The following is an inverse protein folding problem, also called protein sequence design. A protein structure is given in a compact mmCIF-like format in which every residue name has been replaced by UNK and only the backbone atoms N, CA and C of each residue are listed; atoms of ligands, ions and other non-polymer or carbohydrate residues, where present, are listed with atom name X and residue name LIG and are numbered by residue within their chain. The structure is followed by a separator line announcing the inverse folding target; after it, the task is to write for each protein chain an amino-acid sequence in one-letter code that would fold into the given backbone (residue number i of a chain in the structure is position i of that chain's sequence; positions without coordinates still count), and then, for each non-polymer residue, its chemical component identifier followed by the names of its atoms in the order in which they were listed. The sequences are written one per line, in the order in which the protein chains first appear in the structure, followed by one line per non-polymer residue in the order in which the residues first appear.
data_IF_544554142138
#
_entry.id   IF_544554142138
#
_cell.length_a   1.000
_cell.length_b   1.000
_cell.length_c   1.000
_cell.angle_alpha   90.00
_cell.angle_beta   90.00
_cell.angle_gamma   90.00
#
_symmetry.space_group_name_H-M   'P 1'
#
loop_
_entity.id
_entity.type
_entity.pdbx_description
1 polymer ?
#
# COMPACT_ATOMS: atom_id res chain seq x y z
N UNK A 1 27.16 10.09 -17.96
CA UNK A 1 27.25 9.83 -19.40
C UNK A 1 28.05 8.42 -19.87
N UNK A 2 26.97 8.63 -21.14
CA UNK A 2 27.39 7.14 -21.84
C UNK A 2 28.68 7.47 -22.41
N UNK A 3 29.35 6.06 -21.76
CA UNK A 3 30.97 5.55 -22.54
C UNK A 3 30.87 5.66 -23.39
N UNK A 4 31.37 6.63 -24.19
CA UNK A 4 32.02 6.27 -25.52
C UNK A 4 32.41 5.21 -25.64
N UNK A 5 32.41 4.15 -26.81
CA UNK A 5 32.39 2.77 -26.89
C UNK A 5 33.98 2.69 -26.95
N UNK A 6 34.52 2.17 -25.83
CA UNK A 6 36.15 1.51 -26.05
C UNK A 6 36.27 1.00 -27.07
N UNK A 7 37.16 1.30 -28.15
CA UNK A 7 37.44 0.50 -29.50
C UNK A 7 38.23 -0.90 -28.66
N UNK A 8 37.22 -1.80 -29.12
CA UNK A 8 37.31 -3.20 -29.28
C UNK A 8 38.61 -3.49 -30.28
N UNK A 9 39.54 -4.04 -30.56
CA UNK A 9 40.59 -4.24 -31.56
C UNK A 9 39.74 -5.33 -31.78
N UNK A 10 38.60 -5.07 -32.95
CA UNK A 10 38.52 -6.45 -34.27
C UNK A 10 37.47 -7.33 -33.54
N UNK A 11 36.43 -7.78 -33.96
CA UNK A 11 35.42 -8.65 -33.77
C UNK A 11 35.92 -10.01 -33.91
N UNK A 12 37.45 -10.15 -34.29
CA UNK A 12 37.46 -11.23 -34.99
C UNK A 12 38.41 -12.29 -33.64
N UNK A 13 39.07 -11.38 -32.74
CA UNK A 13 40.02 -11.58 -31.82
C UNK A 13 39.05 -12.44 -30.58
N UNK A 14 39.65 -13.19 -29.98
CA UNK A 14 39.27 -13.98 -28.36
C UNK A 14 39.07 -12.83 -27.61
N UNK A 15 39.82 -11.76 -27.24
CA UNK A 15 39.73 -11.08 -26.36
C UNK A 15 40.97 -10.11 -26.50
N UNK A 16 41.71 -8.75 -26.51
CA UNK A 16 42.81 -8.09 -26.26
C UNK A 16 43.31 -8.59 -24.72
N UNK A 17 44.79 -8.43 -24.92
CA UNK A 17 45.30 -9.09 -23.73
C UNK A 17 46.50 -7.68 -24.17
N UNK A 18 47.04 -6.94 -22.80
CA UNK A 18 48.35 -6.47 -22.48
C UNK A 18 49.25 -6.88 -22.20
N UNK A 19 50.06 -6.68 -22.45
CA UNK A 19 51.94 -7.47 -21.83
C UNK A 19 52.34 -6.07 -21.60
N UNK A 20 53.06 -6.14 -20.37
CA UNK A 20 54.07 -5.39 -19.66
C UNK A 20 54.92 -6.09 -18.84
N UNK A 21 56.22 -6.03 -19.62
CA UNK A 21 57.37 -6.51 -18.66
C UNK A 21 58.65 -5.80 -19.48
N UNK A 22 59.36 -5.46 -18.78
CA UNK A 22 60.92 -4.67 -18.64
C UNK A 22 62.08 -5.40 -19.96
N UNK A 23 61.28 -6.60 -20.03
CA UNK A 23 62.36 -7.79 -20.72
C UNK A 23 61.76 -8.00 -22.37
N UNK A 24 62.18 -7.06 -23.29
CA UNK A 24 61.42 -7.43 -24.69
C UNK A 24 61.20 -9.26 -24.82
N UNK A 25 62.29 -9.88 -24.96
CA UNK A 25 62.40 -11.06 -25.32
C UNK A 25 61.10 -11.74 -24.68
N UNK A 26 61.23 -11.64 -23.51
CA UNK A 26 59.52 -11.92 -22.49
C UNK A 26 58.20 -11.50 -23.33
N UNK A 27 58.15 -10.49 -23.55
CA UNK A 27 56.94 -9.66 -24.34
C UNK A 27 56.69 -10.10 -25.72
N UNK A 28 57.83 -10.37 -26.74
CA UNK A 28 58.05 -11.24 -27.98
C UNK A 28 57.43 -12.87 -27.65
N UNK A 29 57.73 -13.27 -26.45
CA UNK A 29 57.74 -14.60 -26.30
C UNK A 29 56.26 -15.11 -25.98
N UNK A 30 55.64 -14.35 -25.27
CA UNK A 30 53.75 -14.23 -24.57
C UNK A 30 53.56 -13.87 -26.30
N UNK A 31 53.76 -13.06 -26.72
CA UNK A 31 53.24 -12.19 -27.92
C UNK A 31 53.42 -13.55 -28.92
N UNK A 32 54.04 -14.60 -28.94
CA UNK A 32 54.21 -15.35 -30.13
C UNK A 32 53.67 -16.68 -29.82
N UNK A 33 53.07 -16.71 -28.46
CA UNK A 33 52.02 -17.77 -27.67
C UNK A 33 50.69 -17.50 -27.71
N UNK A 34 50.81 -16.28 -27.43
CA UNK A 34 48.82 -15.89 -27.94
C UNK A 34 48.02 -15.87 -29.12
N UNK A 35 49.00 -14.68 -29.78
CA UNK A 35 48.63 -14.54 -31.25
C UNK A 35 48.36 -15.60 -32.04
N UNK A 36 48.55 -16.99 -31.85
CA UNK A 36 48.09 -18.09 -32.69
C UNK A 36 46.96 -18.48 -32.42
N UNK A 37 46.58 -18.36 -30.96
CA UNK A 37 45.27 -19.02 -29.97
C UNK A 37 44.47 -17.66 -30.23
N UNK A 38 44.39 -16.76 -31.05
CA UNK A 38 43.84 -15.69 -31.77
C UNK A 38 43.64 -14.77 -30.62
N UNK A 39 44.16 -14.20 -29.78
CA UNK A 39 44.34 -13.38 -29.10
C UNK A 39 45.20 -12.18 -30.01
N UNK A 40 44.51 -10.60 -29.49
CA UNK A 40 45.10 -9.64 -29.94
C UNK A 40 46.14 -8.87 -28.96
N UNK A 41 47.38 -8.96 -29.01
CA UNK A 41 48.38 -8.77 -28.09
C UNK A 41 49.31 -7.38 -28.23
N UNK A 42 48.88 -6.32 -27.08
CA UNK A 42 49.75 -5.35 -26.77
C UNK A 42 50.97 -5.72 -26.14
N UNK A 43 51.95 -5.27 -26.61
CA UNK A 43 53.42 -5.77 -25.44
C UNK A 43 53.97 -3.93 -25.43
N UNK A 44 54.35 -4.02 -24.18
CA UNK A 44 54.87 -2.99 -23.60
C UNK A 44 55.80 -3.10 -22.56
N UNK A 45 57.26 -2.13 -22.92
CA UNK A 45 58.29 -2.77 -21.80
C UNK A 45 58.34 -0.94 -20.66
N UNK A 46 56.95 0.00 -21.16
CA UNK A 46 56.92 0.91 -19.82
C UNK A 46 55.92 0.59 -19.74
N UNK A 47 55.85 0.09 -18.32
CA UNK A 47 54.12 0.36 -17.59
C UNK A 47 53.28 2.13 -17.64
N UNK A 48 54.05 3.05 -17.78
CA UNK A 48 53.14 4.14 -17.82
C UNK A 48 53.08 4.71 -19.49
N UNK A 49 53.98 3.78 -20.25
CA UNK A 49 53.13 4.12 -21.52
C UNK A 49 51.61 2.93 -22.26
N UNK A 50 51.78 1.75 -21.20
CA UNK A 50 50.97 0.50 -21.28
C UNK A 50 49.34 0.91 -20.39
N UNK A 51 49.59 1.64 -19.38
CA UNK A 51 48.37 2.04 -18.38
C UNK A 51 47.63 3.60 -19.25
N UNK A 52 48.33 4.05 -20.28
CA UNK A 52 47.50 4.98 -21.24
C UNK A 52 47.09 4.48 -22.23
N UNK A 53 46.62 3.45 -22.01
CA UNK A 53 45.90 2.60 -23.61
C UNK A 53 44.42 2.82 -22.16
N UNK A 54 44.33 2.59 -21.37
CA UNK A 54 43.26 2.69 -20.51
C UNK A 54 42.48 3.66 -20.69
N UNK A 55 41.14 3.47 -20.97
CA UNK A 55 40.23 4.55 -21.32
C UNK A 55 40.25 4.49 -23.16
N UNK A 56 40.93 4.45 -23.70
CA UNK A 56 41.00 4.32 -25.43
C UNK A 56 40.54 2.75 -26.07
N UNK A 57 40.75 1.69 -25.34
CA UNK A 57 40.73 0.40 -25.56
C UNK A 57 40.17 -0.29 -24.63
N UNK A 58 39.63 -1.37 -24.74
CA UNK A 58 39.09 -2.54 -24.11
C UNK A 58 39.50 -3.41 -23.93
N UNK A 59 40.29 -3.17 -22.67
CA UNK A 59 41.53 -4.12 -22.31
C UNK A 59 41.04 -5.58 -21.66
N UNK A 60 40.98 -7.00 -21.48
CA UNK A 60 40.50 -7.94 -21.52
C UNK A 60 41.32 -8.41 -20.32
N UNK A 61 42.29 -8.47 -20.20
CA UNK A 61 43.38 -9.34 -19.98
C UNK A 61 44.43 -8.48 -19.72
N UNK A 62 45.27 -8.66 -18.78
CA UNK A 62 46.45 -7.95 -18.53
C UNK A 62 47.65 -8.85 -17.84
N UNK A 63 48.41 -9.28 -18.72
CA UNK A 63 49.95 -9.74 -17.82
C UNK A 63 51.19 -8.68 -17.54
N UNK A 64 51.63 -8.80 -16.54
CA UNK A 64 52.60 -7.53 -15.97
C UNK A 64 53.52 -8.34 -15.20
N UNK A 65 55.05 -8.48 -15.50
CA UNK A 65 56.05 -8.62 -14.42
C UNK A 65 55.64 -7.93 -13.34
N UNK A 66 56.60 -9.14 -11.80
CA UNK A 66 56.22 -8.17 -10.35
C UNK A 66 57.49 -7.10 -10.62
N UNK A 67 58.08 -7.38 -11.30
CA UNK A 67 59.45 -6.64 -10.88
C UNK A 67 59.74 -5.76 -11.87
N UNK A 68 59.72 -4.55 -11.87
CA UNK A 68 59.74 -3.54 -12.97
C UNK A 68 60.33 -2.62 -12.46
N UNK A 69 61.53 -1.51 -13.55
CA UNK A 69 62.00 -0.44 -13.13
C UNK A 69 61.59 0.82 -12.79
N UNK A 70 61.35 2.09 -11.81
CA UNK A 70 60.36 2.73 -11.43
C UNK A 70 59.05 2.77 -11.78
N UNK A 71 58.52 1.67 -11.84
CA UNK A 71 56.99 1.62 -11.93
C UNK A 71 56.71 -0.31 -11.24
N UNK A 72 56.75 -0.80 -10.72
CA UNK A 72 56.56 -2.26 -10.28
C UNK A 72 55.12 -2.95 -10.91
N UNK A 73 55.13 -4.23 -10.92
CA UNK A 73 53.73 -4.71 -11.29
C UNK A 73 52.43 -4.69 -10.02
N UNK A 74 52.87 -3.96 -8.78
CA UNK A 74 52.04 -4.18 -7.79
C UNK A 74 51.39 -2.69 -8.12
N UNK A 75 52.07 -1.78 -8.57
CA UNK A 75 51.44 -0.59 -8.93
C UNK A 75 50.08 -0.71 -9.96
N UNK A 76 50.54 -1.35 -10.89
CA UNK A 76 50.15 -1.51 -12.30
C UNK A 76 48.71 -2.68 -11.60
N UNK A 77 48.98 -3.59 -10.82
CA UNK A 77 47.68 -3.95 -10.42
C UNK A 77 46.95 -2.88 -9.14
N UNK A 78 47.49 -2.21 -8.26
CA UNK A 78 46.71 -1.12 -7.55
C UNK A 78 45.63 -0.42 -8.63
N UNK A 79 46.33 0.18 -9.73
CA UNK A 79 45.50 0.74 -10.90
C UNK A 79 44.48 0.13 -11.50
N UNK A 80 44.79 -0.83 -11.77
CA UNK A 80 43.75 -1.79 -12.87
C UNK A 80 42.49 -2.08 -11.75
N UNK A 81 42.86 -2.26 -9.90
CA UNK A 81 41.88 -2.65 -9.21
C UNK A 81 40.96 -1.61 -9.02
N UNK A 82 41.55 -0.40 -9.05
CA UNK A 82 41.07 1.05 -8.78
C UNK A 82 40.03 1.37 -9.62
N UNK A 83 40.62 1.26 -10.93
CA UNK A 83 39.66 2.27 -12.10
C UNK A 83 39.14 0.86 -12.99
N UNK A 84 39.72 0.03 -12.96
CA UNK A 84 39.15 -1.17 -14.01
C UNK A 84 39.07 -2.84 -12.96
N UNK A 85 38.46 -2.39 -12.04
CA UNK A 85 38.30 -3.82 -11.00
C UNK A 85 37.84 -5.25 -12.13
N UNK A 86 37.29 -5.22 -13.06
CA UNK A 86 36.60 -6.12 -14.05
C UNK A 86 37.81 -6.45 -14.90
N UNK A 87 38.66 -5.91 -15.02
CA UNK A 87 40.05 -6.62 -15.45
C UNK A 87 41.13 -7.44 -14.54
N UNK A 88 40.87 -8.43 -15.31
CA UNK A 88 42.06 -9.70 -14.48
C UNK A 88 43.27 -9.08 -14.84
N UNK A 89 44.16 -9.41 -14.06
CA UNK A 89 45.68 -9.14 -13.70
C UNK A 89 45.97 -10.63 -13.72
N UNK A 90 46.88 -11.03 -14.53
CA UNK A 90 48.28 -12.42 -14.21
C UNK A 90 49.47 -11.45 -14.13
N UNK A 91 50.58 -12.15 -13.09
CA UNK A 91 51.33 -11.64 -12.64
C UNK A 91 52.44 -12.40 -13.12
N UNK A 92 53.60 -12.07 -14.09
CA UNK A 92 54.75 -12.90 -13.95
C UNK A 92 55.86 -12.97 -13.06
N UNK A 93 56.10 -14.04 -12.66
CA UNK A 93 57.28 -14.10 -11.57
C UNK A 93 58.31 -15.05 -12.03
N UNK A 94 59.76 -14.41 -11.22
CA UNK A 94 60.67 -15.52 -10.92
C UNK A 94 60.47 -16.43 -10.17
N UNK A 95 61.26 -17.39 -10.08
CA UNK A 95 61.61 -18.95 -8.98
C UNK A 95 61.64 -18.92 -7.74
N UNK A 96 62.51 -17.38 -7.28
CA UNK A 96 62.48 -17.05 -5.56
C UNK A 96 61.40 -16.64 -4.55
N UNK A 97 60.28 -16.09 -5.57
CA UNK A 97 59.18 -15.03 -5.14
C UNK A 97 58.16 -15.34 -4.81
N UNK A 98 57.75 -16.65 -4.08
CA UNK A 98 56.75 -17.00 -3.59
C UNK A 98 55.85 -16.27 -2.86
N UNK A 99 56.85 -15.33 -1.63
CA UNK A 99 56.35 -14.33 -0.74
C UNK A 99 55.51 -13.21 -1.18
N UNK A 100 56.04 -12.80 -2.90
CA UNK A 100 55.62 -11.50 -3.50
C UNK A 100 54.21 -12.06 -3.98
N UNK A 101 54.52 -13.41 -4.77
CA UNK A 101 53.20 -13.99 -5.31
C UNK A 101 51.87 -13.96 -4.33
N UNK A 102 51.98 -14.21 -3.21
CA UNK A 102 51.05 -14.44 -1.72
C UNK A 102 50.93 -13.01 -1.97
N UNK A 103 51.11 -12.33 -1.66
CA UNK A 103 50.65 -10.71 -1.30
C UNK A 103 50.28 -10.25 -2.83
N UNK A 104 50.08 -10.33 -3.81
CA UNK A 104 49.58 -9.81 -5.01
C UNK A 104 48.27 -10.50 -5.23
N UNK A 105 48.52 -12.29 -4.93
CA UNK A 105 46.97 -12.81 -5.04
C UNK A 105 46.11 -11.82 -3.24
N UNK A 106 46.74 -11.88 -2.56
CA UNK A 106 45.80 -10.88 -1.22
C UNK A 106 45.63 -9.38 -2.18
N UNK A 107 46.46 -9.03 -3.08
CA UNK A 107 45.98 -7.53 -3.76
C UNK A 107 44.92 -8.02 -4.85
N UNK A 108 44.74 -8.97 -4.94
CA UNK A 108 43.54 -9.01 -6.33
C UNK A 108 44.11 -9.53 -7.54
N UNK A 109 45.67 -10.07 -7.92
CA UNK A 109 45.47 -10.72 -8.83
C UNK A 109 44.86 -12.01 -9.09
N UNK A 110 44.46 -12.15 -10.49
CA UNK A 110 43.69 -13.22 -10.77
C UNK A 110 44.75 -14.52 -10.74
N UNK A 111 45.90 -14.16 -11.27
CA UNK A 111 46.83 -15.29 -10.98
C UNK A 111 48.23 -15.00 -11.37
N UNK A 112 48.66 -16.12 -11.03
CA UNK A 112 50.68 -15.98 -11.24
C UNK A 112 51.29 -16.76 -12.39
N UNK A 113 52.07 -16.41 -12.69
CA UNK A 113 52.91 -17.45 -13.29
C UNK A 113 54.00 -17.46 -13.12
N UNK A 114 54.89 -18.15 -13.23
CA UNK A 114 56.65 -18.17 -13.11
C UNK A 114 56.55 -18.36 -14.52
N UNK A 115 58.49 -17.82 -14.47
CA UNK A 115 59.26 -17.20 -15.74
C UNK A 115 60.44 -18.92 -15.58
N UNK A 116 60.69 -19.26 -17.01
CA UNK A 116 60.54 -19.01 -18.20
C UNK A 116 58.96 -19.76 -18.33
N UNK A 117 57.98 -18.73 -19.00
CA UNK A 117 56.70 -19.07 -19.11
C UNK A 117 56.41 -20.28 -20.05
N UNK A 118 55.80 -21.46 -20.04
CA UNK A 118 55.64 -22.06 -21.18
C UNK A 118 54.49 -21.62 -21.38
N UNK A 119 54.15 -22.17 -23.10
CA UNK A 119 52.68 -21.62 -24.28
C UNK A 119 51.75 -22.40 -23.39
N UNK A 120 51.36 -23.22 -23.03
CA UNK A 120 50.04 -24.01 -22.53
C UNK A 120 49.79 -23.49 -21.36
N UNK A 121 50.54 -22.83 -20.42
CA UNK A 121 50.68 -22.72 -19.05
C UNK A 121 49.94 -21.37 -19.12
N UNK A 122 50.55 -20.36 -20.17
CA UNK A 122 50.12 -19.04 -20.17
C UNK A 122 48.90 -18.75 -21.29
N UNK A 123 48.71 -19.73 -22.18
CA UNK A 123 47.28 -19.60 -22.88
C UNK A 123 46.43 -20.27 -22.19
N UNK A 124 46.34 -21.38 -21.39
CA UNK A 124 45.18 -21.77 -20.04
C UNK A 124 45.01 -20.18 -19.45
N UNK A 125 46.28 -19.91 -18.38
CA UNK A 125 45.73 -18.75 -17.53
C UNK A 125 45.04 -17.65 -18.37
N UNK A 126 45.27 -17.18 -19.54
CA UNK A 126 44.44 -16.10 -20.03
C UNK A 126 43.14 -16.26 -20.86
N UNK A 127 43.02 -17.83 -21.22
CA UNK A 127 41.29 -18.17 -21.22
C UNK A 127 40.76 -18.09 -20.16
N UNK A 128 41.46 -18.53 -19.05
CA UNK A 128 40.45 -18.38 -17.50
C UNK A 128 40.30 -17.12 -17.15
N UNK A 129 41.12 -15.98 -17.61
CA UNK A 129 41.17 -15.17 -17.05
C UNK A 129 40.09 -14.11 -18.00
N UNK A 130 40.17 -14.47 -19.08
CA UNK A 130 39.03 -13.84 -19.97
C UNK A 130 37.47 -14.69 -19.45
N UNK A 131 37.38 -16.03 -19.28
CA UNK A 131 36.40 -16.23 -19.00
C UNK A 131 35.04 -15.84 -17.74
N UNK A 132 36.71 -15.06 -16.42
CA UNK A 132 36.27 -14.31 -15.63
C UNK A 132 35.81 -13.43 -15.46
N UNK A 133 36.16 -12.08 -16.63
CA UNK A 133 36.03 -11.06 -16.88
C UNK A 133 34.58 -11.36 -17.65
N UNK A 134 33.96 -12.08 -18.25
CA UNK A 134 33.07 -12.27 -19.17
C UNK A 134 31.53 -12.40 -18.33
N UNK A 135 31.90 -13.29 -17.35
CA UNK A 135 31.32 -13.54 -15.80
C UNK A 135 30.80 -12.27 -14.90
N UNK A 136 32.05 -11.69 -14.55
CA UNK A 136 31.90 -10.35 -13.96
C UNK A 136 31.02 -9.20 -14.74
N UNK A 137 31.27 -8.58 -16.12
CA UNK A 137 30.65 -7.89 -16.60
C UNK A 137 28.79 -8.66 -16.73
N UNK A 138 28.82 -10.01 -17.11
CA UNK A 138 26.90 -10.74 -17.06
C UNK A 138 26.79 -10.47 -15.53
N UNK A 139 27.59 -10.37 -14.70
CA UNK A 139 27.11 -10.57 -13.03
C UNK A 139 26.75 -8.78 -12.60
N UNK A 140 27.41 -7.78 -13.26
CA UNK A 140 27.30 -6.81 -13.07
C UNK A 140 25.81 -6.06 -14.09
N UNK A 141 25.93 -6.62 -15.68
CA UNK A 141 24.43 -6.14 -16.18
C UNK A 141 23.54 -7.04 -15.93
N UNK A 142 23.28 -8.12 -15.42
CA UNK A 142 22.12 -8.55 -14.34
C UNK A 142 21.63 -8.24 -13.61
N UNK A 143 22.67 -7.34 -12.51
CA UNK A 143 22.25 -6.61 -11.19
C UNK A 143 21.54 -5.43 -11.68
N UNK A 144 22.00 -4.38 -13.04
CA UNK A 144 21.32 -3.27 -13.70
C UNK A 144 19.63 -3.86 -13.80
N UNK A 145 19.70 -4.79 -14.55
CA UNK A 145 18.32 -5.14 -15.31
C UNK A 145 17.43 -5.16 -14.06
N UNK A 146 18.16 -6.52 -12.67
CA UNK A 146 16.95 -6.75 -11.78
C UNK A 146 16.49 -5.63 -10.91
N UNK A 147 17.70 -4.67 -10.82
CA UNK A 147 17.40 -3.35 -10.62
C UNK A 147 16.41 -2.58 -10.84
N UNK A 148 16.10 -2.11 -12.37
CA UNK A 148 14.92 -1.34 -13.29
C UNK A 148 13.65 -2.59 -13.02
N UNK A 149 13.84 -3.77 -13.23
CA UNK A 149 12.61 -4.31 -12.83
C UNK A 149 12.27 -4.22 -11.66
N UNK A 150 12.63 -4.49 -10.50
CA UNK A 150 12.18 -4.04 -9.12
C UNK A 150 11.76 -2.91 -8.85
N UNK A 151 12.37 -1.61 -9.26
CA UNK A 151 11.77 -0.31 -9.63
C UNK A 151 9.77 -0.39 -10.31
N UNK A 152 10.26 -1.28 -11.27
CA UNK A 152 9.09 -1.18 -12.08
C UNK A 152 7.73 -2.02 -11.47
N UNK A 153 8.37 -3.10 -10.75
CA UNK A 153 7.39 -3.74 -10.27
C UNK A 153 6.79 -3.04 -8.85
N UNK A 154 7.53 -2.24 -8.06
CA UNK A 154 7.51 -1.73 -7.23
C UNK A 154 5.54 -0.51 -7.70
N UNK A 155 6.25 0.14 -8.71
CA UNK A 155 5.57 1.20 -9.48
C UNK A 155 4.23 0.82 -9.63
N UNK A 156 4.18 -1.16 -10.47
CA UNK A 156 3.08 -1.52 -10.47
C UNK A 156 1.96 -1.55 -9.24
N UNK A 157 2.81 -1.97 -8.23
CA UNK A 157 2.16 -2.43 -7.36
C UNK A 157 1.27 -0.90 -6.41
N UNK A 158 1.76 0.08 -6.61
CA UNK A 158 1.33 1.60 -5.92
C UNK A 158 0.19 1.58 -7.09
N UNK A 159 0.50 1.67 -8.30
CA UNK A 159 -0.73 1.88 -9.30
C UNK A 159 -1.95 0.93 -9.10
N UNK A 160 -1.74 0.18 -8.86
CA UNK A 160 -3.00 -1.24 -8.80
C UNK A 160 -3.55 -1.44 -6.82
N UNK A 161 -2.77 -0.82 -5.99
CA UNK A 161 -3.21 -0.55 -5.24
C UNK A 161 -4.28 0.69 -4.92
N UNK A 162 -3.48 2.29 -5.45
CA UNK A 162 -4.25 2.79 -5.63
C UNK A 162 -5.57 2.60 -6.33
N UNK A 163 -5.70 2.11 -7.33
CA UNK A 163 -6.98 1.74 -8.29
C UNK A 163 -7.99 1.01 -7.33
N UNK A 164 -7.21 -0.09 -6.73
CA UNK A 164 -7.70 -0.64 -6.02
C UNK A 164 -9.02 -0.44 -4.50
N UNK A 165 -7.99 0.66 -4.28
CA UNK A 165 -8.70 1.52 -3.34
C UNK A 165 -9.79 2.25 -3.29
N UNK A 166 -9.49 3.06 -4.83
CA UNK A 166 -10.42 3.56 -5.30
C UNK A 166 -11.81 3.16 -6.11
N UNK A 167 -11.70 1.57 -6.29
CA UNK A 167 -12.74 1.27 -6.56
C UNK A 167 -13.55 0.48 -5.29
N UNK A 168 -13.25 0.29 -4.62
CA UNK A 168 -13.20 -0.57 -3.10
C UNK A 168 -14.04 1.16 -2.21
N UNK A 169 -14.03 2.33 -2.88
CA UNK A 169 -14.50 3.54 -1.62
C UNK A 169 -15.58 3.71 -3.11
N UNK A 170 -15.54 3.64 -4.13
CA UNK A 170 -16.92 3.88 -4.91
C UNK A 170 -17.83 2.50 -4.99
N UNK A 171 -17.12 1.46 -4.59
CA UNK A 171 -18.14 0.37 -3.91
C UNK A 171 -19.12 0.41 -2.69
N UNK A 172 -18.16 0.71 -1.94
CA UNK A 172 -18.98 1.47 -0.50
C UNK A 172 -19.76 2.64 -0.64
N UNK A 173 -19.39 3.54 -1.63
CA UNK A 173 -19.89 5.13 -2.05
C UNK A 173 -21.72 4.46 -2.71
N UNK A 174 -21.42 3.63 -3.40
CA UNK A 174 -22.63 3.06 -4.15
C UNK A 174 -23.40 2.62 -3.73
N UNK A 175 -23.26 1.23 -2.57
CA UNK A 175 -23.80 0.36 -1.76
C UNK A 175 -24.71 1.31 -0.86
N UNK A 176 -24.12 2.22 0.05
CA UNK A 176 -24.83 3.17 0.77
C UNK A 176 -25.60 4.17 -0.04
N UNK A 177 -25.66 4.32 -1.08
CA UNK A 177 -26.70 5.31 -2.19
C UNK A 177 -27.65 3.82 -2.34
N UNK A 178 -27.59 2.65 -2.74
CA UNK A 178 -28.49 1.72 -2.68
C UNK A 178 -29.23 1.03 -1.48
N UNK A 179 -28.66 1.55 -0.33
CA UNK A 179 -29.56 1.41 1.08
C UNK A 179 -30.43 2.70 1.39
N UNK A 180 -29.72 3.71 1.09
CA UNK A 180 -30.65 5.01 1.22
C UNK A 180 -32.24 4.97 -0.02
N UNK A 181 -31.70 4.70 -0.96
CA UNK A 181 -33.14 4.06 -1.71
C UNK A 181 -33.76 3.65 -1.58
N UNK A 182 -33.42 2.57 -1.55
CA UNK A 182 -34.09 1.16 -0.62
C UNK A 182 -35.04 2.13 1.20
N UNK A 183 -34.24 2.39 2.00
CA UNK A 183 -35.16 3.31 2.65
C UNK A 183 -36.05 4.73 2.09
N UNK A 184 -35.45 5.26 1.60
CA UNK A 184 -36.34 6.20 0.60
C UNK A 184 -37.83 5.67 -0.14
N UNK A 185 -37.42 4.28 -0.30
CA UNK A 185 -38.80 3.37 -0.70
C UNK A 185 -39.86 3.06 -0.01
N UNK A 186 -39.16 2.82 1.24
CA UNK A 186 -40.40 2.50 2.46
C UNK A 186 -41.13 3.41 2.87
N UNK A 187 -40.01 4.53 3.12
CA UNK A 187 -40.73 6.23 3.58
C UNK A 187 -41.73 6.43 2.31
N UNK A 188 -41.86 6.67 0.64
CA UNK A 188 -42.38 6.75 0.10
C UNK A 188 -44.33 6.03 0.71
N UNK A 189 -44.07 4.84 1.02
CA UNK A 189 -44.99 4.13 1.66
C UNK A 189 -45.93 4.95 3.09
N UNK A 190 -44.95 5.89 3.72
CA UNK A 190 -45.26 6.19 5.13
C UNK A 190 -45.06 8.09 4.56
N UNK A 191 -46.07 8.97 3.86
CA UNK A 191 -45.68 9.72 3.11
C UNK A 191 -45.11 11.10 4.26
N UNK A 192 -45.25 10.99 5.42
CA UNK A 192 -44.70 11.58 6.77
C UNK A 192 -43.55 11.70 6.96
N UNK A 193 -42.61 10.55 6.59
CA UNK A 193 -41.36 10.06 7.04
C UNK A 193 -40.23 10.30 5.98
N UNK A 194 -40.42 11.19 4.97
CA UNK A 194 -39.98 11.37 3.46
C UNK A 194 -38.67 12.07 4.46
N UNK A 195 -37.54 11.46 4.28
CA UNK A 195 -36.10 12.20 4.43
C UNK A 195 -35.69 11.56 5.79
N UNK A 196 -36.50 11.34 6.54
CA UNK A 196 -36.53 11.14 8.48
C UNK A 196 -35.06 9.79 8.45
N UNK A 197 -35.29 8.86 7.73
CA UNK A 197 -33.85 8.08 7.80
C UNK A 197 -32.82 8.46 7.28
N UNK A 198 -32.38 9.54 6.63
CA UNK A 198 -31.59 10.07 6.41
C UNK A 198 -31.55 11.16 7.31
N UNK A 199 -31.78 12.22 8.22
CA UNK A 199 -31.83 13.35 8.67
C UNK A 199 -31.57 11.96 10.37
N UNK A 200 -31.90 11.17 11.02
CA UNK A 200 -31.74 9.99 11.98
C UNK A 200 -30.36 9.80 11.26
N UNK A 201 -29.71 9.21 9.98
CA UNK A 201 -28.36 8.61 10.24
C UNK A 201 -27.21 10.33 10.15
N UNK A 202 -27.99 11.17 9.68
CA UNK A 202 -26.81 12.43 9.92
C UNK A 202 -26.55 12.71 11.68
N UNK A 203 -27.67 13.00 12.39
CA UNK A 203 -27.50 12.95 13.54
C UNK A 203 -26.60 11.78 14.61
N UNK A 204 -27.16 10.63 14.03
CA UNK A 204 -26.42 9.79 14.96
C UNK A 204 -25.04 9.52 14.51
N UNK A 205 -24.49 9.88 13.06
CA UNK A 205 -23.18 10.13 12.66
C UNK A 205 -22.67 10.71 13.38
N UNK A 206 -23.34 11.99 14.07
CA UNK A 206 -22.42 13.25 14.65
C UNK A 206 -22.48 12.52 15.99
N UNK A 207 -23.54 12.62 16.37
CA UNK A 207 -23.28 11.98 18.48
C UNK A 207 -22.04 10.82 18.24
N UNK A 208 -22.71 10.08 17.18
CA UNK A 208 -21.49 8.69 17.14
C UNK A 208 -19.79 9.57 17.44
N UNK A 209 -19.89 10.43 16.34
CA UNK A 209 -18.25 10.88 16.25
C UNK A 209 -18.03 11.64 17.63
N UNK A 210 -19.09 12.64 17.94
CA UNK A 210 -18.49 13.32 19.26
C UNK A 210 -17.87 12.49 20.43
N UNK A 211 -18.85 11.35 20.73
CA UNK A 211 -18.61 10.13 21.59
C UNK A 211 -17.02 9.23 21.00
N UNK A 212 -16.44 9.74 20.33
CA UNK A 212 -15.15 9.19 19.74
C UNK A 212 -15.55 7.76 19.16
N UNK A 213 -16.22 7.36 18.26
CA UNK A 213 -16.75 6.21 17.35
C UNK A 213 -15.87 5.91 16.50
N UNK A 214 -15.16 4.68 16.49
CA UNK A 214 -14.33 4.78 14.87
C UNK A 214 -15.30 4.67 13.76
N UNK A 215 -14.56 5.15 12.31
CA UNK A 215 -15.33 4.96 10.92
C UNK A 215 -16.10 4.27 11.00
N UNK A 216 -15.78 2.79 11.35
CA UNK A 216 -16.43 1.56 10.87
C UNK A 216 -17.36 1.30 11.97
N UNK A 217 -17.34 1.97 13.21
CA UNK A 217 -18.44 1.80 13.89
C UNK A 217 -19.93 2.88 13.57
N UNK A 218 -19.08 4.47 13.19
CA UNK A 218 -20.26 5.17 12.75
C UNK A 218 -20.90 4.72 11.55
N UNK A 219 -20.62 4.27 10.34
CA UNK A 219 -21.01 3.42 8.88
C UNK A 219 -21.93 2.63 9.41
N UNK A 220 -21.39 1.26 10.30
CA UNK A 220 -22.39 0.70 10.53
C UNK A 220 -23.67 0.98 11.61
N UNK A 221 -23.59 2.08 12.17
CA UNK A 221 -24.56 2.87 13.02
C UNK A 221 -25.57 3.77 11.61
N UNK A 222 -24.78 4.52 10.49
CA UNK A 222 -25.59 4.86 9.47
C UNK A 222 -26.46 3.74 8.84
N UNK A 223 -26.04 2.85 8.77
CA UNK A 223 -26.82 1.46 8.08
C UNK A 223 -27.79 1.51 8.78
N UNK A 224 -27.93 1.04 9.86
CA UNK A 224 -28.81 0.88 11.12
C UNK A 224 -29.54 1.98 11.25
N UNK A 225 -29.34 3.29 11.20
CA UNK A 225 -30.20 4.70 11.05
C UNK A 225 -31.22 4.65 10.01
N UNK A 226 -30.38 3.80 8.07
CA UNK A 226 -31.48 4.11 7.29
C UNK A 226 -32.00 3.01 7.26
N UNK A 227 -32.08 1.96 7.85
CA UNK A 227 -32.49 0.73 8.35
C UNK A 227 -33.81 0.56 9.29
N UNK A 228 -33.69 1.48 9.96
CA UNK A 228 -34.60 0.71 11.46
C UNK A 228 -36.08 0.38 11.07
N UNK A 229 -36.56 1.43 10.24
CA UNK A 229 -38.22 1.84 10.14
C UNK A 229 -38.43 0.27 8.57
N UNK A 230 -37.23 -0.21 8.13
CA UNK A 230 -37.58 -1.40 7.14
C UNK A 230 -38.81 -2.02 7.08
N UNK A 231 -38.92 -2.66 8.45
CA UNK A 231 -39.91 -3.60 8.42
C UNK A 231 -41.08 -2.74 8.05
N UNK A 232 -41.43 -1.14 8.34
CA UNK A 232 -42.78 -1.19 7.84
C UNK A 232 -43.12 -1.03 6.30
N UNK A 233 -42.53 -1.75 5.73
CA UNK A 233 -42.66 -2.07 4.34
C UNK A 233 -43.77 -3.73 4.18
N UNK A 234 -44.01 -4.47 5.72
CA UNK A 234 -45.28 -5.43 5.91
C UNK A 234 -46.32 -4.83 6.77
N UNK A 235 -46.40 -3.75 7.32
CA UNK A 235 -47.44 -3.54 7.66
C UNK A 235 -48.40 -2.42 6.32
N UNK A 236 -50.03 -2.69 6.88
CA UNK A 236 -50.69 -1.98 5.71
C UNK A 236 -50.78 -0.65 5.55
N UNK A 237 -50.61 -0.28 4.25
CA UNK A 237 -51.06 1.43 4.03
C UNK A 237 -52.57 1.91 4.58
N UNK A 238 -53.56 1.30 5.22
CA UNK A 238 -54.79 1.72 5.56
C UNK A 238 -54.31 2.02 7.48
N UNK A 239 -53.30 1.41 8.30
CA UNK A 239 -53.05 1.71 9.33
C UNK A 239 -51.99 2.75 9.53
N UNK A 240 -51.03 2.88 7.91
CA UNK A 240 -50.12 4.03 8.55
C UNK A 240 -50.61 5.21 7.96
N UNK A 241 -51.46 5.37 7.03
CA UNK A 241 -52.41 6.74 6.62
C UNK A 241 -53.37 7.30 7.54
N UNK A 242 -53.70 5.89 8.80
CA UNK A 242 -55.05 6.08 9.25
C UNK A 242 -55.50 7.19 9.89
N UNK A 243 -56.32 8.07 9.26
CA UNK A 243 -56.79 9.44 10.21
C UNK A 243 -57.34 9.16 11.42
N UNK A 244 -56.21 9.48 12.42
CA UNK A 244 -56.66 9.64 13.92
C UNK A 244 -55.48 8.53 15.02
N UNK A 245 -55.90 8.25 16.18
CA UNK A 245 -55.27 7.01 17.20
C UNK A 245 -55.29 5.55 16.90
N UNK A 246 -54.41 5.20 16.93
CA UNK A 246 -54.48 3.50 16.09
C UNK A 246 -55.35 2.84 17.36
N UNK A 247 -55.91 1.42 17.00
CA UNK A 247 -56.76 0.83 18.58
C UNK A 247 -55.33 -0.07 18.58
N UNK A 248 -55.72 -0.44 19.74
CA UNK A 248 -54.57 -1.55 20.45
C UNK A 248 -54.01 -2.36 19.47
N UNK A 249 -55.05 -3.07 18.84
CA UNK A 249 -54.82 -4.00 17.72
C UNK A 249 -53.37 -3.61 16.48
N UNK A 250 -54.15 -2.39 16.13
CA UNK A 250 -53.20 -1.57 14.89
C UNK A 250 -52.12 -1.53 15.55
N UNK A 251 -52.01 -1.25 16.85
CA UNK A 251 -50.63 -0.67 17.15
C UNK A 251 -50.01 -1.91 17.89
N UNK A 252 -50.33 -2.97 18.18
CA UNK A 252 -49.48 -4.22 17.99
C UNK A 252 -48.68 -4.80 16.52
N UNK A 253 -49.66 -4.54 15.86
CA UNK A 253 -49.60 -4.40 14.65
C UNK A 253 -47.85 -3.71 13.72
N UNK A 254 -48.53 -2.59 14.16
CA UNK A 254 -46.86 -1.92 14.08
C UNK A 254 -46.09 -2.46 14.61
N UNK A 255 -45.67 -2.03 15.79
CA UNK A 255 -45.50 -2.92 16.85
C UNK A 255 -44.14 -3.59 16.54
N UNK A 256 -44.63 -4.72 15.09
CA UNK A 256 -43.95 -6.12 14.71
C UNK A 256 -42.75 -5.48 13.80
N UNK A 257 -42.57 -3.85 13.13
CA UNK A 257 -42.05 -3.59 12.29
C UNK A 257 -40.22 -3.99 12.78
N UNK A 258 -39.90 -3.38 14.17
CA UNK A 258 -38.88 -3.65 14.40
C UNK A 258 -37.94 -5.00 14.02
N UNK A 259 -38.98 -6.25 14.45
CA UNK A 259 -38.51 -7.55 14.14
C UNK A 259 -38.96 -8.12 13.23
N UNK A 260 -39.96 -7.64 12.07
CA UNK A 260 -39.93 -7.89 11.01
C UNK A 260 -38.23 -7.29 10.24
N UNK A 261 -38.14 -5.76 10.66
CA UNK A 261 -36.52 -5.41 10.08
C UNK A 261 -36.10 -5.84 10.11
N UNK A 262 -35.24 -6.66 11.18
CA UNK A 262 -34.31 -7.16 12.10
C UNK A 262 -34.24 -8.34 10.86
N UNK A 263 -35.71 -9.13 10.37
CA UNK A 263 -35.43 -10.58 10.25
C UNK A 263 -34.93 -10.32 8.78
N UNK A 264 -35.65 -8.96 8.05
CA UNK A 264 -35.55 -8.97 6.67
C UNK A 264 -33.85 -8.35 6.16
N UNK A 265 -33.03 -7.86 7.22
CA UNK A 265 -31.84 -7.44 7.11
C UNK A 265 -30.66 -8.23 7.34
N UNK A 266 -30.71 -9.37 8.24
CA UNK A 266 -30.64 -10.83 8.42
C UNK A 266 -30.13 -11.32 7.42
N UNK A 267 -30.84 -11.63 6.46
CA UNK A 267 -30.55 -12.61 5.20
C UNK A 267 -28.93 -11.86 4.76
N UNK A 268 -28.89 -10.71 4.66
CA UNK A 268 -27.49 -10.10 4.61
C UNK A 268 -26.21 -10.18 5.57
N UNK A 269 -25.13 -10.87 4.92
CA UNK A 269 -24.29 -11.32 6.00
C UNK A 269 -23.29 -10.13 6.89
N UNK A 270 -23.51 -9.02 5.76
CA UNK A 270 -23.28 -7.39 6.00
C UNK A 270 -23.93 -6.95 7.39
N UNK A 271 -25.37 -7.29 7.09
CA UNK A 271 -26.20 -6.68 7.57
C UNK A 271 -26.66 -7.16 9.50
N UNK A 272 -25.79 -8.68 9.46
CA UNK A 272 -26.17 -9.32 10.44
C UNK A 272 -25.68 -8.54 11.71
N UNK A 273 -24.73 -7.74 12.19
CA UNK A 273 -24.20 -7.32 12.96
C UNK A 273 -24.99 -5.91 13.56
N UNK A 274 -25.86 -5.04 12.41
CA UNK A 274 -26.71 -3.80 12.75
C UNK A 274 -28.09 -4.39 12.66
N UNK A 275 -28.52 -5.65 12.67
CA UNK A 275 -30.01 -6.27 12.92
C UNK A 275 -30.29 -5.95 14.13
N UNK A 276 -29.43 -6.52 15.46
CA UNK A 276 -29.62 -5.65 16.58
C UNK A 276 -30.37 -3.90 17.19
N UNK A 277 -29.27 -3.67 16.39
CA UNK A 277 -29.69 -2.01 16.62
C UNK A 277 -31.58 -1.79 16.04
N UNK A 278 -31.40 -2.37 14.46
CA UNK A 278 -33.08 -2.08 14.00
C UNK A 278 -33.92 -2.85 14.79
N UNK A 279 -33.77 -3.94 15.53
CA UNK A 279 -34.89 -4.54 16.49
C UNK A 279 -35.19 -3.88 17.26
N UNK A 280 -34.11 -3.01 18.32
CA UNK A 280 -34.40 -2.50 19.90
C UNK A 280 -34.61 -0.98 19.87
N UNK A 281 -34.53 -0.86 18.01
CA UNK A 281 -34.76 1.00 18.45
C UNK A 281 -35.67 1.97 19.43
N UNK A 282 -36.50 1.01 19.51
CA UNK A 282 -37.98 1.37 20.42
C UNK A 282 -37.86 0.95 21.72
N UNK A 283 -36.76 0.03 22.03
CA UNK A 283 -36.62 -0.46 22.85
C UNK A 283 -36.24 1.06 24.36
N UNK A 284 -36.93 0.99 25.68
CA UNK A 284 -36.49 2.02 26.44
C UNK A 284 -35.49 1.52 27.45
N UNK A 285 -34.98 2.82 28.10
CA UNK A 285 -34.15 2.84 29.10
C UNK A 285 -34.59 1.84 30.59
N UNK A 286 -35.95 2.68 30.86
CA UNK A 286 -36.93 1.97 31.56
C UNK A 286 -37.59 0.50 31.84
N UNK A 287 -37.55 -0.21 30.60
CA UNK A 287 -37.80 -1.51 30.26
C UNK A 287 -39.38 -1.62 29.98
N UNK A 288 -39.57 -0.28 29.21
CA UNK A 288 -41.04 -0.09 29.11
C UNK A 288 -41.63 -0.42 27.47
N UNK A 289 -40.29 -0.55 26.58
CA UNK A 289 -40.04 -0.60 25.58
C UNK A 289 -40.69 -1.68 24.76
N UNK A 290 -40.12 -2.17 23.31
CA UNK A 290 -40.67 -2.93 22.56
C UNK A 290 -39.98 -3.32 21.29
N UNK A 291 -39.64 -4.69 21.20
CA UNK A 291 -40.26 -5.43 21.33
C UNK A 291 -39.92 -6.70 22.52
N UNK A 292 -38.58 -6.52 22.88
CA UNK A 292 -38.36 -7.56 23.92
C UNK A 292 -38.12 -6.66 25.45
N UNK A 293 -38.38 -5.62 25.67
CA UNK A 293 -38.70 -5.37 27.22
C UNK A 293 -37.44 -4.82 27.44
N UNK A 294 -35.89 -4.61 27.06
CA UNK A 294 -34.64 -4.41 27.41
C UNK A 294 -34.73 -3.41 28.48
N UNK A 295 -33.90 -3.63 29.35
CA UNK A 295 -33.61 -2.62 29.91
C UNK A 295 -32.00 -2.18 30.60
N UNK A 296 -31.72 -0.52 30.15
CA UNK A 296 -30.29 -0.24 30.39
C UNK A 296 -29.50 -0.87 29.40
N UNK A 297 -28.22 -1.27 30.13
CA UNK A 297 -27.29 -1.20 29.03
C UNK A 297 -27.47 -3.10 28.48
N UNK A 298 -28.78 -3.39 28.70
CA UNK A 298 -29.34 -4.89 27.96
C UNK A 298 -29.63 -4.43 26.28
N UNK A 299 -29.88 -3.61 26.31
CA UNK A 299 -30.21 -2.43 24.98
C UNK A 299 -29.10 -2.47 24.12
N UNK A 300 -28.47 -2.63 22.93
CA UNK A 300 -27.65 -2.58 22.18
C UNK A 300 -27.06 -1.47 22.21
N UNK A 301 -26.22 -0.59 22.63
CA UNK A 301 -25.95 0.81 22.72
C UNK A 301 -26.08 1.53 21.30
N UNK A 302 -25.67 0.99 20.18
CA UNK A 302 -26.34 1.63 18.86
C UNK A 302 -27.90 1.63 18.96
N UNK A 303 -28.67 1.19 19.69
CA UNK A 303 -30.59 1.39 19.23
C UNK A 303 -30.54 2.40 20.61
N UNK A 304 -29.67 2.42 21.65
CA UNK A 304 -29.72 3.49 22.51
C UNK A 304 -29.76 5.30 22.07
N UNK A 305 -28.58 4.97 21.52
CA UNK A 305 -28.48 6.16 20.34
C UNK A 305 -29.47 6.56 19.70
N UNK A 306 -30.04 5.29 18.50
CA UNK A 306 -31.00 5.72 17.45
C UNK A 306 -32.59 5.84 18.57
N UNK A 307 -32.80 5.80 19.00
CA UNK A 307 -33.73 5.72 20.26
C UNK A 307 -34.17 7.37 20.20
N UNK A 308 -32.94 7.99 21.10
CA UNK A 308 -33.12 9.98 21.15
C UNK A 308 -32.67 10.37 20.05
N UNK A 309 -32.09 10.25 18.36
CA UNK A 309 -31.95 10.99 17.45
C UNK A 309 -33.18 10.73 16.55
N UNK A 310 -34.02 9.45 16.92
CA UNK A 310 -34.92 9.06 16.10
C UNK A 310 -36.46 9.75 16.63
N UNK A 311 -36.32 9.57 17.98
CA UNK A 311 -37.23 10.54 18.77
C UNK A 311 -36.97 12.18 18.59
N UNK A 312 -36.06 12.65 18.57
CA UNK A 312 -35.77 13.95 18.61
C UNK A 312 -36.10 14.31 17.02
N UNK A 313 -35.78 13.63 15.69
CA UNK A 313 -36.67 13.57 14.02
C UNK A 313 -37.98 13.96 14.07
N UNK A 314 -38.58 12.78 14.93
CA UNK A 314 -39.79 12.67 14.73
C UNK A 314 -40.56 13.95 15.65
N UNK A 315 -40.04 14.21 16.63
CA UNK A 315 -40.63 15.72 17.45
C UNK A 315 -40.55 17.38 16.55
N UNK A 316 -39.18 17.10 15.79
CA UNK A 316 -39.16 18.47 15.55
C UNK A 316 -39.69 18.59 13.72
N UNK A 317 -40.31 17.28 13.14
CA UNK A 317 -41.21 17.07 12.15
C UNK A 317 -42.61 17.04 12.16
N UNK A 318 -43.56 17.96 10.79
CA UNK A 318 -44.83 17.77 11.06
C UNK A 318 -45.24 16.05 10.72
N UNK A 319 -46.15 16.19 11.28
CA UNK A 319 -47.20 14.36 11.15
C UNK A 319 -48.43 14.80 10.70
N UNK A 320 -49.09 13.58 10.98
CA UNK A 320 -50.63 14.00 10.43
C UNK A 320 -51.40 14.60 11.24
N UNK A 321 -50.78 14.19 13.05
CA UNK A 321 -51.58 14.13 13.94
C UNK A 321 -51.10 14.92 14.55
N UNK A 322 -49.83 15.76 14.22
CA UNK A 322 -49.22 16.69 15.33
C UNK A 322 -48.25 17.30 14.54
N UNK A 323 -48.47 18.74 14.54
CA UNK A 323 -47.63 19.63 14.19
C UNK A 323 -46.01 19.49 14.87
N UNK A 324 -45.21 19.83 14.39
CA UNK A 324 -43.44 19.67 14.84
C UNK A 324 -43.84 20.99 16.52
N UNK A 325 -42.69 20.30 16.95
CA UNK A 325 -42.92 20.98 18.39
C UNK A 325 -41.69 21.95 18.33
N UNK A 326 -42.13 23.24 19.06
CA UNK A 326 -40.63 24.15 19.48
C UNK A 326 -39.61 23.24 19.36
N UNK A 327 -38.14 23.69 19.32
CA UNK A 327 -37.06 23.25 19.68
C UNK A 327 -36.74 22.99 21.23
N UNK A 328 -37.10 24.05 21.55
CA UNK A 328 -37.00 24.37 23.40
C UNK A 328 -37.72 23.26 23.95
N UNK A 329 -39.18 22.84 23.58
CA UNK A 329 -40.11 22.12 24.20
C UNK A 329 -39.23 20.65 24.12
N UNK A 330 -39.03 20.31 22.71
CA UNK A 330 -38.24 18.69 22.44
C UNK A 330 -36.86 18.85 23.06
N UNK A 331 -36.28 19.57 23.49
CA UNK A 331 -34.73 19.67 23.99
C UNK A 331 -35.75 19.38 25.82
N UNK A 332 -36.19 19.83 26.25
CA UNK A 332 -36.94 19.81 27.51
C UNK A 332 -37.68 18.05 28.07
N UNK A 333 -38.27 17.95 26.68
CA UNK A 333 -38.89 16.40 26.72
C UNK A 333 -37.88 15.13 26.94
N UNK A 334 -36.54 15.58 26.01
CA UNK A 334 -35.73 14.51 25.98
C UNK A 334 -34.57 14.81 27.22
N UNK A 335 -34.93 15.89 27.96
CA UNK A 335 -34.12 15.88 29.48
C UNK A 335 -35.01 15.13 30.04
N UNK A 336 -36.38 15.52 30.75
CA UNK A 336 -37.20 15.11 31.31
C UNK A 336 -37.23 13.70 31.06
N UNK A 337 -37.14 13.02 29.87
CA UNK A 337 -36.82 11.42 30.00
C UNK A 337 -35.25 11.04 29.63
N UNK A 338 -34.57 11.38 30.56
CA UNK A 338 -33.28 10.77 31.02
C UNK A 338 -33.24 9.66 31.41
N UNK A 339 -32.66 8.47 31.37
CA UNK A 339 -33.32 7.19 32.54
C UNK A 339 -34.43 7.00 32.62
N UNK A 340 -35.35 7.48 31.50
CA UNK A 340 -36.66 6.64 31.65
C UNK A 340 -37.00 6.17 30.41
N UNK A 341 -36.97 6.99 29.05
CA UNK A 341 -37.16 6.57 27.63
C UNK A 341 -35.48 6.37 27.02
N UNK A 342 -34.73 7.57 27.23
CA UNK A 342 -33.42 7.42 27.28
C UNK A 342 -32.30 7.13 27.89
N UNK A 343 -30.95 6.49 27.41
CA UNK A 343 -30.02 6.18 27.93
C UNK A 343 -29.95 7.59 28.52
N UNK A 344 -29.31 7.89 29.74
CA UNK A 344 -28.78 9.14 30.32
C UNK A 344 -27.61 10.31 29.69
N UNK A 345 -26.74 9.28 29.57
CA UNK A 345 -25.58 9.25 28.88
C UNK A 345 -25.30 10.05 27.48
N UNK A 346 -26.01 8.57 27.07
CA UNK A 346 -26.92 9.80 25.30
C UNK A 346 -27.37 10.78 25.06
N UNK A 347 -28.51 10.83 25.91
CA UNK A 347 -29.47 11.73 25.78
C UNK A 347 -28.55 13.47 26.15
N UNK A 348 -27.26 12.66 27.22
CA UNK A 348 -26.78 14.18 28.09
C UNK A 348 -25.68 14.57 26.96
N UNK A 349 -25.09 13.22 26.26
CA UNK A 349 -23.86 13.95 25.32
C UNK A 349 -24.99 14.71 24.16
N UNK A 350 -26.31 14.28 23.60
CA UNK A 350 -26.94 14.90 22.48
C UNK A 350 -27.04 16.34 22.75
N UNK A 351 -27.40 16.86 23.79
CA UNK A 351 -27.87 18.29 24.40
C UNK A 351 -26.32 18.97 24.68
N UNK A 352 -25.44 18.17 24.95
CA UNK A 352 -24.23 18.97 25.35
C UNK A 352 -23.21 18.75 23.80
N UNK A 353 -23.14 18.23 23.07
CA UNK A 353 -22.82 18.55 21.98
C UNK A 353 -23.79 19.50 20.83
N UNK A 354 -24.76 19.85 21.32
CA UNK A 354 -25.81 20.45 20.68
C UNK A 354 -26.31 19.86 18.48
N UNK A 355 -26.37 18.55 19.50
CA UNK A 355 -26.57 17.60 17.80
C UNK A 355 -27.40 18.24 16.86
N UNK A 356 -28.64 18.57 17.67
CA UNK A 356 -29.93 19.55 17.08
C UNK A 356 -29.63 20.39 15.63
N UNK A 357 -28.30 21.17 16.40
CA UNK A 357 -28.26 22.09 15.34
C UNK A 357 -27.21 21.86 13.99
N UNK A 358 -26.84 20.24 13.83
CA UNK A 358 -26.29 20.12 12.66
C UNK A 358 -27.14 20.03 11.10
N UNK A 359 -28.34 19.90 11.32
CA UNK A 359 -29.22 19.96 9.86
C UNK A 359 -29.48 21.54 9.51
N UNK A 360 -29.24 22.45 10.69
CA UNK A 360 -29.48 23.70 10.32
C UNK A 360 -28.52 24.79 10.55
N UNK A 361 -27.50 24.30 10.11
CA UNK A 361 -25.96 25.15 9.86
C UNK A 361 -26.04 25.22 7.95
N UNK A 362 -25.42 26.38 7.38
CA UNK A 362 -25.21 26.52 6.09
C UNK A 362 -24.70 25.43 5.95
N UNK A 363 -24.76 25.25 4.58
CA UNK A 363 -23.46 24.14 3.57
C UNK A 363 -23.18 24.86 3.40
N UNK A 364 -22.13 25.51 4.06
CA UNK A 364 -20.73 26.40 3.31
C UNK A 364 -19.50 25.27 2.54
N UNK A 365 -20.26 24.88 1.51
CA UNK A 365 -19.10 23.96 0.59
C UNK A 365 -19.40 25.03 -0.73
N UNK A 366 -18.13 26.54 -0.37
CA UNK A 366 -17.49 26.69 -1.60
C UNK A 366 -16.86 25.59 -2.25
N UNK A 367 -16.98 25.42 -3.64
CA UNK A 367 -16.67 24.99 -4.32
C UNK A 367 -15.64 26.50 -5.37
N UNK A 368 -14.31 26.15 -4.64
CA UNK A 368 -13.30 27.63 -5.29
C UNK A 368 -13.66 26.83 -6.82
N UNK A 369 -13.51 27.72 -7.59
CA UNK A 369 -13.57 27.42 -9.25
C UNK A 369 -12.28 27.20 -9.62
#
# INVERSE_FOLDING_TARGET
MPDEKRKHPVDEYKGLVLVIDDEPNVCNAVKAYLEPENFYVLTFTDPKQALKLFGKFDIDVVISDIRMPEFSGDDVLRFIRTKYPEVPVIMLTGLNDVRTAVAMTRMGAHNYLIKPVQKDVIVFAVEKALEYRQLLLRNKLLQLEKLKYQKELENRIHERTRQLMEALNELRRIHKETVRILASAVEEKDPYTKGHSNNVRLYAKALADKLGFSEKKIERLEYAALLHDIGKIAISQEILDKPGPLTKKELEIVRQHPIIGERIISNVDFFKDIAPLVRHHHERWDGQGYPDGLRGEEIPFGARLLAVVDSFDAMTSNRPYRNALPLEQVLEIIEKNKGKQFDPDIAQAFLDYEIYNILKQPKDVTYKA
#
